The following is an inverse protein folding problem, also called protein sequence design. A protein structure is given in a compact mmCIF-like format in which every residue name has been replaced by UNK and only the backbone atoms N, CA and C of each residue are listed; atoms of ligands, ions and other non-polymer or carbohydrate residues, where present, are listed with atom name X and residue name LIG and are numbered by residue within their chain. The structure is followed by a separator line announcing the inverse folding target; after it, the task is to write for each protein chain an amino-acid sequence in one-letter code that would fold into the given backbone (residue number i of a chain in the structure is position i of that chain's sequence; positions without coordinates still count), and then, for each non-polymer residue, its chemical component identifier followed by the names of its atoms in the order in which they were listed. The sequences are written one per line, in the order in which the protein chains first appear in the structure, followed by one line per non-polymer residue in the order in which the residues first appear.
data_IF_536504888644
#
_entry.id   IF_536504888644
#
_cell.length_a   1.000
_cell.length_b   1.000
_cell.length_c   1.000
_cell.angle_alpha   90.00
_cell.angle_beta   90.00
_cell.angle_gamma   90.00
#
_symmetry.space_group_name_H-M   'P 1'
#
loop_
_entity.id
_entity.type
_entity.pdbx_description
1 polymer ?
#
# COMPACT_ATOMS: atom_id res chain seq x y z
N UNK A 1 23.61 -5.58 19.18
CA UNK A 1 22.86 -5.88 17.94
C UNK A 1 21.62 -6.52 18.48
N UNK A 2 20.92 -5.98 19.16
CA UNK A 2 19.74 -6.59 19.70
C UNK A 2 18.74 -4.89 19.95
N UNK A 3 17.88 -4.21 18.96
CA UNK A 3 17.28 -3.20 19.38
C UNK A 3 16.15 -2.76 18.82
N UNK A 4 16.21 -2.36 17.33
CA UNK A 4 15.56 -2.20 16.06
C UNK A 4 14.46 -3.02 15.72
N UNK A 5 14.91 -4.14 15.40
CA UNK A 5 13.78 -5.46 14.59
C UNK A 5 12.43 -6.10 15.37
N UNK A 6 12.54 -5.40 16.63
CA UNK A 6 11.63 -6.31 17.72
C UNK A 6 11.04 -5.12 18.30
N UNK A 7 11.24 -3.49 17.84
CA UNK A 7 9.83 -2.82 18.48
C UNK A 7 8.69 -2.74 16.96
N UNK A 8 9.25 -2.86 16.04
CA UNK A 8 8.66 -2.49 14.80
C UNK A 8 7.52 -3.63 14.40
N UNK A 9 8.23 -5.05 14.86
CA UNK A 9 7.09 -6.57 14.46
C UNK A 9 6.23 -6.67 14.94
N UNK A 10 5.59 -6.03 16.24
CA UNK A 10 4.72 -5.68 17.34
C UNK A 10 3.50 -5.20 16.31
N UNK A 11 3.68 -3.88 16.26
CA UNK A 11 3.19 -3.00 15.52
C UNK A 11 2.55 -3.41 13.60
N UNK A 12 2.93 -3.69 13.29
CA UNK A 12 3.17 -4.78 12.03
C UNK A 12 2.66 -5.80 11.98
N UNK A 13 2.70 -6.47 13.06
CA UNK A 13 1.93 -7.79 12.89
C UNK A 13 0.42 -7.58 13.09
N UNK A 14 0.12 -6.69 14.57
CA UNK A 14 -1.33 -6.21 14.36
C UNK A 14 -2.16 -4.98 12.64
N UNK A 15 -1.44 -4.77 12.46
CA UNK A 15 -1.25 -3.66 10.71
C UNK A 15 -1.91 -5.14 10.17
N UNK A 16 -1.17 -6.34 10.19
CA UNK A 16 -1.27 -7.66 8.88
C UNK A 16 -2.68 -8.30 9.28
N UNK A 17 -2.94 -8.10 10.51
CA UNK A 17 -4.44 -8.88 11.19
C UNK A 17 -5.37 -7.86 11.17
N UNK A 18 -5.79 -6.89 10.92
CA UNK A 18 -6.25 -5.65 10.64
C UNK A 18 -7.07 -6.25 9.78
N UNK A 19 -6.92 -6.17 8.12
CA UNK A 19 -7.44 -7.27 6.95
C UNK A 19 -8.44 -8.09 7.17
N UNK A 20 -7.59 -9.65 7.80
CA UNK A 20 -8.23 -10.60 8.15
C UNK A 20 -9.40 -10.34 9.31
N UNK A 21 -8.96 -9.72 9.92
CA UNK A 21 -10.13 -9.37 10.80
C UNK A 21 -11.03 -8.72 10.57
N UNK A 22 -10.84 -7.48 9.89
CA UNK A 22 -12.12 -6.87 9.45
C UNK A 22 -13.09 -7.57 8.24
N UNK A 23 -12.48 -8.30 7.22
CA UNK A 23 -12.80 -9.45 6.57
C UNK A 23 -13.95 -10.43 6.92
N UNK A 24 -13.70 -11.16 8.08
CA UNK A 24 -14.00 -12.29 8.91
C UNK A 24 -15.53 -11.27 9.69
N UNK A 25 -14.94 -9.65 10.17
CA UNK A 25 -16.23 -9.05 10.95
C UNK A 25 -17.33 -9.19 9.96
N UNK A 26 -16.59 -8.97 8.37
CA UNK A 26 -17.37 -8.14 7.38
C UNK A 26 -18.61 -9.47 6.91
N UNK A 27 -18.30 -10.67 7.06
CA UNK A 27 -19.48 -11.57 7.25
C UNK A 27 -20.32 -12.03 7.24
N UNK A 28 -21.39 -11.75 8.69
CA UNK A 28 -22.48 -11.20 8.97
C UNK A 28 -23.09 -10.22 8.03
N UNK A 29 -22.28 -8.71 8.32
CA UNK A 29 -22.33 -7.59 7.39
C UNK A 29 -23.14 -7.73 6.13
N UNK A 30 -22.24 -8.61 5.57
CA UNK A 30 -22.50 -9.26 3.69
C UNK A 30 -23.22 -9.93 3.79
N UNK A 31 -24.08 -10.67 4.26
CA UNK A 31 -25.15 -11.51 4.60
C UNK A 31 -26.38 -10.53 4.73
N UNK A 32 -26.10 -10.10 5.59
CA UNK A 32 -27.61 -8.77 5.85
C UNK A 32 -27.90 -7.82 4.78
N UNK A 33 -26.61 -7.33 4.12
CA UNK A 33 -25.97 -5.59 3.80
C UNK A 33 -25.88 -5.61 2.41
N UNK A 34 -25.57 -6.79 1.48
CA UNK A 34 -24.97 -6.77 0.22
C UNK A 34 -26.34 -6.54 -0.43
N UNK A 35 -27.78 -6.84 -0.40
CA UNK A 35 -29.00 -6.32 -0.91
C UNK A 35 -28.99 -5.17 -1.93
N UNK A 36 -27.86 -4.10 -0.17
CA UNK A 36 -28.14 -2.92 -1.17
C UNK A 36 -26.91 -2.30 -1.74
N UNK A 37 -25.96 -3.08 -2.88
CA UNK A 37 -24.87 -2.70 -3.79
C UNK A 37 -25.46 -1.77 -4.32
N UNK A 38 -26.87 -1.70 -4.97
CA UNK A 38 -26.89 -0.92 -6.21
C UNK A 38 -27.19 0.57 -5.49
N UNK A 39 -27.59 0.74 -4.83
CA UNK A 39 -27.89 1.88 -3.47
C UNK A 39 -26.75 2.43 -3.05
N UNK A 40 -25.94 2.30 -1.99
CA UNK A 40 -24.70 2.14 -2.23
C UNK A 40 -23.64 2.70 -2.91
N UNK A 41 -23.85 2.15 -4.21
CA UNK A 41 -23.11 2.33 -5.16
C UNK A 41 -23.23 3.36 -6.35
N UNK A 42 -24.68 4.19 -6.19
CA UNK A 42 -24.89 5.62 -6.72
C UNK A 42 -24.92 6.53 -5.38
N UNK A 43 -23.90 6.58 -4.34
CA UNK A 43 -23.94 7.30 -3.37
C UNK A 43 -22.63 8.41 -4.40
N UNK A 44 -22.54 9.29 -4.09
CA UNK A 44 -21.88 10.35 -4.87
C UNK A 44 -20.46 10.59 -4.65
N UNK A 45 -20.12 9.76 -2.88
CA UNK A 45 -18.65 9.64 -2.44
C UNK A 45 -18.06 8.33 -2.86
N UNK A 46 -19.27 7.23 -2.69
CA UNK A 46 -18.72 6.00 -2.94
C UNK A 46 -18.29 5.93 -4.42
N UNK A 47 -18.78 6.77 -5.19
CA UNK A 47 -18.57 6.86 -6.96
C UNK A 47 -17.47 7.59 -6.90
N UNK A 48 -16.88 8.56 -6.25
CA UNK A 48 -15.62 8.92 -6.30
C UNK A 48 -14.59 8.68 -5.41
N UNK A 49 -14.25 8.15 -4.54
CA UNK A 49 -13.71 6.49 -4.28
C UNK A 49 -13.10 5.54 -5.23
N UNK A 50 -14.78 4.91 -5.80
CA UNK A 50 -14.40 4.02 -6.40
C UNK A 50 -13.34 4.64 -7.95
N UNK A 51 -14.27 5.40 -8.37
CA UNK A 51 -13.35 6.10 -9.67
C UNK A 51 -12.32 7.02 -9.83
N UNK A 52 -12.13 7.18 -8.95
CA UNK A 52 -10.73 8.55 -8.54
C UNK A 52 -9.54 7.83 -7.62
N UNK A 53 -10.32 7.20 -6.65
CA UNK A 53 -9.21 6.73 -5.46
C UNK A 53 -8.68 5.49 -5.91
N UNK A 54 -9.90 4.45 -5.82
CA UNK A 54 -9.66 3.18 -6.69
C UNK A 54 -8.93 2.71 -8.00
N UNK A 55 -10.52 2.54 -8.68
CA UNK A 55 -10.49 2.33 -10.28
C UNK A 55 -9.22 2.80 -11.04
N UNK A 56 -9.56 4.45 -11.34
CA UNK A 56 -8.29 5.18 -12.35
C UNK A 56 -6.81 5.54 -12.16
N UNK A 57 -6.48 5.91 -10.65
CA UNK A 57 -5.66 6.17 -10.07
C UNK A 57 -4.83 5.36 -8.96
N UNK A 58 -5.46 4.40 -8.79
CA UNK A 58 -4.74 3.79 -7.30
C UNK A 58 -3.63 3.61 -7.54
N UNK A 59 -2.68 2.99 -8.49
CA UNK A 59 -1.40 2.65 -8.56
C UNK A 59 -0.63 3.94 -8.51
N UNK A 60 -1.39 5.11 -9.40
CA UNK A 60 -0.36 6.51 -9.30
C UNK A 60 -0.25 6.94 -8.03
N UNK A 61 -1.59 7.13 -6.84
CA UNK A 61 -1.51 7.44 -5.49
C UNK A 61 -0.53 6.45 -5.02
N UNK A 62 -0.68 5.29 -5.17
CA UNK A 62 0.39 4.59 -4.26
C UNK A 62 1.99 5.09 -4.70
N UNK A 63 2.15 5.03 -6.10
CA UNK A 63 3.51 5.31 -6.34
C UNK A 63 4.10 6.51 -5.81
N UNK A 64 3.40 7.63 -5.77
CA UNK A 64 3.40 8.86 -5.80
C UNK A 64 3.79 8.97 -4.00
N UNK A 65 2.68 8.30 -3.19
CA UNK A 65 3.13 8.03 -1.93
C UNK A 65 4.41 7.13 -1.21
N UNK A 66 4.13 6.05 -2.05
CA UNK A 66 5.86 5.21 -1.50
C UNK A 66 6.58 5.99 -1.70
N UNK A 67 6.78 6.17 -2.87
CA UNK A 67 8.44 7.01 -3.22
C UNK A 67 8.84 8.27 -2.65
N UNK A 68 7.53 8.99 -2.03
CA UNK A 68 7.48 10.43 -1.49
C UNK A 68 8.01 9.93 0.06
N UNK A 69 7.59 8.87 0.52
CA UNK A 69 8.26 8.33 1.83
C UNK A 69 9.47 7.43 1.86
N UNK A 70 9.87 7.80 0.70
CA UNK A 70 11.10 7.56 0.78
C UNK A 70 12.39 8.30 0.38
N UNK A 71 11.54 9.87 0.26
CA UNK A 71 12.68 10.24 0.20
C UNK A 71 13.37 11.07 1.21
N UNK A 72 14.58 11.30 1.07
CA UNK A 72 14.98 12.51 2.44
C UNK A 72 15.84 13.51 1.53
N UNK A 73 15.36 14.91 2.50
CA UNK A 73 16.16 15.92 2.04
C UNK A 73 17.12 16.28 2.77
N UNK A 74 18.35 16.68 2.23
CA UNK A 74 19.49 16.73 2.95
C UNK A 74 19.96 18.23 2.67
N UNK A 75 20.53 18.87 3.15
CA UNK A 75 21.04 20.26 2.55
C UNK A 75 20.33 21.22 1.30
N UNK A 76 19.08 21.12 1.54
CA UNK A 76 18.47 21.62 0.44
C UNK A 76 18.47 20.25 -0.82
N UNK A 77 18.80 19.14 -0.61
CA UNK A 77 18.46 18.21 -1.78
C UNK A 77 17.83 16.91 -1.51
N UNK A 78 16.56 16.74 -2.35
CA UNK A 78 16.01 15.69 -1.81
C UNK A 78 16.49 14.53 -2.73
N UNK A 79 17.04 13.56 -1.97
CA UNK A 79 17.52 12.58 -2.80
C UNK A 79 16.69 10.76 -2.05
N UNK A 80 17.00 10.09 -2.90
CA UNK A 80 16.94 8.78 -2.21
C UNK A 80 18.03 8.11 -1.89
N UNK A 81 18.06 7.42 -0.76
CA UNK A 81 19.82 7.08 0.49
C UNK A 81 20.01 5.55 -0.08
N UNK A 82 19.65 5.68 -1.85
CA UNK A 82 20.40 3.91 -1.74
C UNK A 82 21.45 3.35 -1.12
N UNK A 83 22.54 3.94 -0.74
CA UNK A 83 23.58 3.45 0.39
C UNK A 83 22.85 2.68 1.33
N UNK A 84 21.40 2.95 1.91
CA UNK A 84 20.94 2.17 3.33
C UNK A 84 20.31 1.12 2.36
N UNK A 85 20.41 -0.06 3.24
CA UNK A 85 19.96 -1.10 3.15
C UNK A 85 18.13 -1.50 3.29
N UNK A 86 17.93 -0.66 3.87
CA UNK A 86 16.46 -0.38 4.11
C UNK A 86 15.63 0.14 3.06
N UNK A 87 16.04 0.93 2.25
CA UNK A 87 15.87 2.11 1.05
C UNK A 87 15.95 0.95 -0.14
N UNK A 88 16.70 0.09 -0.04
CA UNK A 88 16.74 -0.58 -1.23
C UNK A 88 15.85 -2.32 -1.11
N UNK A 89 15.76 -2.82 -0.13
CA UNK A 89 14.71 -3.40 0.18
C UNK A 89 13.37 -3.58 -0.41
N UNK A 90 13.00 -1.11 0.88
CA UNK A 90 11.94 -1.43 0.49
C UNK A 90 11.12 -1.39 -1.47
N UNK A 91 12.36 -0.24 -1.94
CA UNK A 91 12.64 -0.62 -3.18
C UNK A 91 12.19 -2.14 -4.22
N UNK A 92 13.07 -3.20 -3.73
CA UNK A 92 12.64 -4.58 -4.56
C UNK A 92 11.31 -4.63 -3.66
N UNK A 93 10.98 -4.74 -2.58
CA UNK A 93 9.78 -4.86 -2.51
C UNK A 93 8.31 -4.09 -3.24
N UNK A 94 8.80 -2.74 -3.45
CA UNK A 94 8.09 -2.31 -4.54
C UNK A 94 7.82 -3.09 -5.75
N UNK A 95 8.87 -3.11 -6.37
CA UNK A 95 8.74 -3.78 -7.51
C UNK A 95 8.34 -5.28 -7.36
N UNK A 96 8.50 -6.22 -6.81
CA UNK A 96 7.80 -7.37 -6.62
C UNK A 96 6.53 -7.43 -6.07
N UNK A 97 5.74 -6.63 -5.83
CA UNK A 97 4.16 -5.80 -5.90
C UNK A 97 3.88 -5.59 -6.55
N UNK A 98 4.60 -5.19 -7.25
CA UNK A 98 4.19 -4.29 -8.81
C UNK A 98 4.27 -5.47 -9.97
N UNK A 99 5.07 -6.29 -9.60
CA UNK A 99 5.07 -7.54 -11.01
C UNK A 99 3.84 -8.60 -10.54
N UNK A 100 3.53 -8.49 -9.03
CA UNK A 100 2.78 -9.96 -8.56
C UNK A 100 1.20 -9.33 -8.95
N UNK A 101 0.79 -7.84 -9.03
CA UNK A 101 -0.37 -7.29 -9.10
C UNK A 101 -0.37 -7.16 -10.65
N UNK A 102 0.25 -6.93 -11.04
CA UNK A 102 0.10 -6.97 -12.81
C UNK A 102 0.08 -8.33 -13.89
N UNK A 103 0.64 -9.51 -12.97
CA UNK A 103 0.61 -11.21 -12.72
C UNK A 103 -1.06 -11.00 -13.00
N UNK A 104 -1.51 -10.61 -11.42
CA UNK A 104 -2.51 -11.14 -11.52
C UNK A 104 -3.70 -10.19 -11.94
N UNK A 105 -3.57 -9.34 -12.36
CA UNK A 105 -4.80 -8.59 -13.04
C UNK A 105 -4.59 -8.25 -14.62
N UNK A 106 -3.48 -8.07 -15.24
CA UNK A 106 -3.33 -7.64 -16.64
C UNK A 106 -2.15 -8.68 -17.37
N UNK A 107 -1.82 -9.48 -16.65
CA UNK A 107 -0.60 -10.72 -17.26
C UNK A 107 -0.46 -10.27 -18.83
N UNK A 108 0.79 -10.25 -19.53
CA UNK A 108 1.16 -9.86 -20.63
C UNK A 108 1.89 -10.76 -21.57
N UNK A 109 0.95 -12.22 -21.22
CA UNK A 109 1.41 -13.25 -22.41
C UNK A 109 -0.28 -14.31 -22.29
N UNK A 110 -1.18 -13.66 -22.31
CA UNK A 110 -2.69 -14.08 -21.82
C UNK A 110 -3.57 -13.61 -21.92
N UNK A 111 -4.96 -13.96 -21.27
CA UNK A 111 -5.63 -13.51 -20.16
C UNK A 111 -5.01 -13.60 -18.80
N UNK A 112 -5.31 -12.36 -18.02
CA UNK A 112 -5.39 -12.68 -16.40
C UNK A 112 -5.53 -14.05 -15.83
N UNK A 113 -4.52 -13.98 -15.02
CA UNK A 113 -4.73 -15.04 -13.83
C UNK A 113 -6.16 -15.14 -13.33
N UNK A 114 -6.96 -14.27 -13.11
CA UNK A 114 -8.25 -13.55 -12.47
C UNK A 114 -8.86 -14.36 -13.30
N UNK A 115 -9.01 -13.65 -15.31
CA UNK A 115 -9.71 -14.29 -15.83
C UNK A 115 -9.60 -16.16 -15.96
N UNK A 116 -8.51 -16.06 -16.24
CA UNK A 116 -8.35 -17.73 -15.94
C UNK A 116 -8.97 -18.45 -15.20
N UNK A 117 -8.41 -18.07 -13.21
CA UNK A 117 -9.30 -18.60 -12.53
C UNK A 117 -10.85 -18.50 -13.25
N UNK A 118 -11.51 -17.64 -13.01
CA UNK A 118 -12.50 -17.47 -13.70
C UNK A 118 -13.54 -18.48 -14.61
N UNK A 119 -12.98 -18.91 -15.57
CA UNK A 119 -13.07 -19.59 -16.93
C UNK A 119 -12.62 -21.17 -16.16
N UNK A 120 -11.74 -20.85 -15.05
CA UNK A 120 -11.80 -22.51 -14.72
C UNK A 120 -13.01 -23.19 -13.66
N UNK A 121 -13.38 -21.97 -12.89
CA UNK A 121 -14.61 -22.36 -12.07
C UNK A 121 -15.45 -22.29 -12.83
N UNK A 122 -15.71 -22.32 -14.42
CA UNK A 122 -16.94 -22.44 -15.05
C UNK A 122 -17.57 -21.43 -15.58
N UNK A 123 -16.85 -20.32 -15.71
CA UNK A 123 -17.31 -19.20 -16.85
C UNK A 123 -17.19 -19.54 -18.10
N UNK A 124 -17.84 -18.98 -18.73
CA UNK A 124 -18.33 -18.91 -20.13
C UNK A 124 -19.02 -18.26 -20.65
N UNK A 125 -18.33 -17.42 -22.09
CA UNK A 125 -19.16 -16.76 -22.84
C UNK A 125 -20.39 -17.31 -23.29
N UNK A 126 -22.01 -16.61 -23.39
CA UNK A 126 -23.03 -17.46 -24.53
C UNK A 126 -22.69 -17.64 -25.66
N UNK A 127 -21.80 -16.79 -26.59
CA UNK A 127 -21.45 -17.09 -27.91
C UNK A 127 -20.11 -18.10 -27.73
N UNK A 128 -20.46 -19.43 -28.73
CA UNK A 128 -19.29 -20.42 -28.32
C UNK A 128 -17.88 -20.22 -28.91
N UNK A 129 -16.71 -20.92 -28.47
CA UNK A 129 -15.12 -20.12 -28.48
C UNK A 129 -14.62 -18.89 -28.24
N UNK A 130 -15.55 -18.34 -27.36
CA UNK A 130 -15.16 -17.45 -27.08
C UNK A 130 -14.56 -17.61 -25.33
N UNK A 131 -13.61 -17.60 -24.97
CA UNK A 131 -12.96 -18.13 -23.57
C UNK A 131 -12.47 -16.39 -22.90
N UNK A 132 -12.79 -15.55 -23.50
CA UNK A 132 -12.31 -13.73 -22.39
C UNK A 132 -13.77 -13.07 -22.50
N UNK A 133 -14.01 -12.50 -21.30
CA UNK A 133 -14.76 -11.50 -21.44
C UNK A 133 -15.38 -10.36 -22.05
N UNK A 134 -13.61 -9.86 -22.11
CA UNK A 134 -13.58 -8.64 -22.94
C UNK A 134 -13.91 -9.09 -24.37
N UNK A 135 -13.80 -10.04 -25.04
CA UNK A 135 -14.07 -10.57 -26.64
C UNK A 135 -15.53 -10.90 -26.62
N UNK A 136 -16.19 -11.66 -25.28
CA UNK A 136 -17.51 -11.79 -25.34
C UNK A 136 -18.58 -10.86 -25.42
N UNK A 137 -18.33 -9.53 -24.25
CA UNK A 137 -18.96 -8.36 -24.25
C UNK A 137 -18.83 -7.92 -25.74
N UNK A 138 -17.35 -7.36 -26.57
CA UNK A 138 -17.55 -6.71 -27.77
C UNK A 138 -17.81 -7.44 -28.75
N UNK A 139 -18.26 -8.86 -28.47
CA UNK A 139 -18.99 -10.14 -29.70
C UNK A 139 -20.78 -9.90 -29.39
N UNK A 140 -20.86 -8.66 -28.34
CA UNK A 140 -22.62 -8.95 -28.18
C UNK A 140 -22.69 -9.94 -27.37
N UNK A 141 -22.03 -11.02 -26.81
CA UNK A 141 -22.50 -12.01 -25.62
C UNK A 141 -22.20 -11.94 -24.36
N UNK A 142 -22.69 -12.59 -23.66
CA UNK A 142 -23.23 -12.07 -21.87
C UNK A 142 -22.18 -13.36 -21.25
N UNK A 143 -21.07 -12.81 -20.71
CA UNK A 143 -20.93 -13.15 -19.41
C UNK A 143 -20.99 -14.08 -18.55
N UNK A 144 -21.42 -15.96 -18.15
CA UNK A 144 -21.90 -16.13 -17.62
C UNK A 144 -21.14 -17.02 -16.74
N UNK A 145 -21.72 -17.10 -14.95
CA UNK A 145 -20.98 -17.89 -14.29
C UNK A 145 -19.63 -17.21 -13.56
N UNK A 146 -19.23 -16.02 -13.95
CA UNK A 146 -18.21 -15.53 -13.57
C UNK A 146 -17.82 -15.25 -11.89
N UNK A 147 -16.81 -16.11 -11.96
CA UNK A 147 -15.99 -15.70 -10.48
C UNK A 147 -15.25 -14.64 -10.60
N UNK A 148 -15.55 -13.41 -10.23
CA UNK A 148 -14.91 -12.46 -10.16
C UNK A 148 -14.00 -12.04 -8.98
N UNK A 149 -12.70 -12.45 -8.96
CA UNK A 149 -11.81 -12.42 -7.71
C UNK A 149 -11.80 -10.99 -7.98
N UNK A 150 -11.76 -10.09 -6.61
CA UNK A 150 -11.85 -8.95 -5.91
C UNK A 150 -10.67 -8.49 -6.27
N UNK A 151 -10.20 -7.50 -7.46
CA UNK A 151 -8.83 -6.53 -7.29
C UNK A 151 -9.03 -5.70 -6.84
N UNK A 152 -10.33 -5.19 -6.64
CA UNK A 152 -10.02 -4.03 -5.52
C UNK A 152 -9.84 -4.19 -4.23
N UNK A 153 -9.79 -5.47 -3.49
CA UNK A 153 -9.36 -6.19 -2.74
C UNK A 153 -8.29 -6.47 -2.20
N UNK A 154 -7.53 -7.14 -3.30
CA UNK A 154 -6.40 -7.16 -3.68
C UNK A 154 -5.15 -6.20 -3.60
N UNK A 155 -5.83 -4.95 -4.13
CA UNK A 155 -4.72 -4.23 -4.36
C UNK A 155 -5.29 -2.97 -3.32
N UNK A 156 -6.37 -3.04 -2.44
CA UNK A 156 -6.74 -2.18 -1.13
C UNK A 156 -5.37 -3.08 -0.21
N UNK A 157 -5.76 -3.83 0.22
CA UNK A 157 -5.03 -4.64 1.09
C UNK A 157 -3.70 -4.67 0.76
N UNK A 158 -2.95 -4.92 -0.26
CA UNK A 158 -1.48 -4.97 -0.65
C UNK A 158 -0.64 -3.77 -0.51
N UNK A 159 -1.34 -2.54 -1.26
CA UNK A 159 -0.70 -1.34 -1.32
C UNK A 159 -0.89 -0.73 0.11
N UNK A 160 -2.41 -0.88 0.56
CA UNK A 160 -2.39 0.12 2.08
C UNK A 160 -1.34 -0.87 2.88
N UNK A 161 -0.78 -2.23 3.08
CA UNK A 161 0.31 -2.82 4.04
C UNK A 161 0.99 -2.67 3.62
N UNK A 162 2.02 -2.27 2.22
CA UNK A 162 2.79 -1.58 2.06
C UNK A 162 3.21 -0.40 2.46
N UNK A 163 2.29 0.87 2.19
CA UNK A 163 2.24 2.20 2.67
C UNK A 163 2.69 2.09 4.04
N UNK A 164 1.62 1.10 5.02
CA UNK A 164 1.88 0.85 6.39
C UNK A 164 3.65 0.94 7.01
N UNK A 165 4.06 -0.15 6.05
CA UNK A 165 5.85 -0.47 6.39
C UNK A 165 6.12 0.40 6.61
N UNK A 166 6.06 1.60 5.20
CA UNK A 166 6.74 2.55 5.56
C UNK A 166 6.70 3.79 6.54
N UNK A 167 5.05 4.04 6.99
CA UNK A 167 5.35 4.74 8.24
C UNK A 167 5.10 4.54 9.68
N UNK A 168 4.62 3.10 9.93
CA UNK A 168 5.23 2.40 11.13
C UNK A 168 6.05 2.92 11.51
N UNK A 169 7.50 2.79 11.80
CA UNK A 169 8.27 3.29 12.02
C UNK A 169 8.29 4.54 12.71
N UNK A 170 7.66 5.85 12.05
CA UNK A 170 7.35 7.17 12.40
C UNK A 170 6.20 7.60 13.57
N UNK A 171 5.46 6.18 13.18
CA UNK A 171 4.31 6.39 14.44
C UNK A 171 4.60 6.12 15.73
N UNK A 172 5.60 5.17 15.71
CA UNK A 172 5.77 4.70 17.04
C UNK A 172 7.09 5.62 17.74
N UNK A 173 7.92 6.55 16.57
CA UNK A 173 8.47 7.22 17.48
C UNK A 173 8.93 8.46 17.89
N UNK A 174 7.59 8.83 18.07
CA UNK A 174 6.64 10.27 18.59
C UNK A 174 6.69 10.43 20.01
N UNK A 175 7.61 9.60 20.89
CA UNK A 175 7.61 10.08 22.12
C UNK A 175 9.10 10.21 22.69
N UNK A 176 10.19 10.05 21.45
CA UNK A 176 11.75 9.84 22.08
C UNK A 176 12.61 10.36 21.34
N UNK A 177 12.37 11.30 20.44
CA UNK A 177 13.05 12.62 19.76
C UNK A 177 13.36 13.60 19.93
N UNK A 178 14.01 13.90 21.82
CA UNK A 178 14.10 14.67 22.45
C UNK A 178 15.53 14.36 22.55
N UNK A 179 16.33 14.75 22.36
CA UNK A 179 18.13 14.75 22.52
C UNK A 179 18.82 13.58 22.16
N UNK A 180 19.50 13.76 21.23
CA UNK A 180 20.54 12.90 20.85
C UNK A 180 21.37 14.33 20.58
N UNK A 181 21.93 15.19 21.67
CA UNK A 181 22.82 15.86 21.84
C UNK A 181 24.37 14.62 21.66
N UNK A 182 24.97 14.67 20.38
CA UNK A 182 26.28 13.71 20.27
C UNK A 182 27.27 14.61 20.98
N UNK A 183 27.35 13.81 22.60
CA UNK A 183 29.00 14.17 22.88
C UNK A 183 30.06 13.59 22.25
N UNK A 184 30.82 14.74 21.02
CA UNK A 184 32.09 14.17 20.55
C UNK A 184 32.92 14.12 21.36
N UNK A 185 33.24 12.99 21.99
CA UNK A 185 34.64 12.86 23.37
C UNK A 185 35.80 13.18 22.09
N UNK A 186 36.23 14.66 22.31
CA UNK A 186 37.75 15.06 21.47
C UNK A 186 38.86 14.29 21.94
N UNK A 187 39.56 13.97 20.58
CA UNK A 187 40.70 13.51 20.75
C UNK A 187 41.74 14.89 20.66
N UNK A 188 42.25 15.07 21.81
CA UNK A 188 42.85 16.31 21.75
C UNK A 188 44.66 15.58 20.82
N UNK A 189 44.83 16.03 20.08
CA UNK A 189 45.86 15.61 19.67
C UNK A 189 46.18 16.91 17.87
N UNK A 190 45.15 17.68 17.82
CA UNK A 190 45.49 18.88 16.53
C UNK A 190 44.98 20.07 16.48
N UNK A 191 46.59 20.42 16.42
CA UNK A 191 46.33 22.16 16.93
C UNK A 191 46.10 22.87 15.68
N UNK A 192 45.03 23.29 14.92
CA UNK A 192 44.64 24.28 13.87
C UNK A 192 43.82 25.17 14.77
N UNK A 193 43.93 26.46 14.68
CA UNK A 193 43.20 27.50 14.69
C UNK A 193 41.79 27.06 14.31
N UNK A 194 40.39 27.44 14.59
CA UNK A 194 39.32 27.79 14.08
C UNK A 194 38.82 28.92 14.88
N UNK A 195 38.70 29.61 13.52
CA UNK A 195 37.62 30.64 14.31
C UNK A 195 36.16 30.39 14.11
N UNK A 196 35.17 31.14 15.00
CA UNK A 196 33.99 30.43 14.68
C UNK A 196 33.04 30.76 13.84
N UNK A 197 33.06 29.69 12.78
CA UNK A 197 32.10 29.41 12.15
C UNK A 197 30.73 29.21 12.76
N UNK A 198 29.91 29.76 12.53
CA UNK A 198 28.70 30.07 12.72
C UNK A 198 27.53 28.72 12.26
N UNK A 199 28.26 27.44 12.37
CA UNK A 199 27.24 26.40 11.68
C UNK A 199 25.98 25.96 12.25
N UNK A 200 25.64 26.30 13.71
CA UNK A 200 24.21 26.12 14.42
C UNK A 200 23.28 26.51 13.67
N UNK A 201 23.25 27.74 12.63
CA UNK A 201 22.42 28.11 12.03
C UNK A 201 21.86 27.05 11.09
N UNK A 202 22.91 27.17 9.90
CA UNK A 202 22.98 25.89 8.73
C UNK A 202 22.32 24.52 8.93
N UNK A 203 22.83 24.22 9.95
CA UNK A 203 21.88 22.84 10.57
C UNK A 203 20.78 22.38 10.68
N UNK A 204 20.49 23.85 11.45
CA UNK A 204 19.21 24.36 12.28
C UNK A 204 17.97 24.43 11.31
N UNK A 205 18.03 25.06 9.81
CA UNK A 205 17.63 25.48 9.00
C UNK A 205 17.29 24.16 8.15
N UNK A 206 18.21 23.63 8.00
CA UNK A 206 17.84 22.29 7.03
C UNK A 206 17.40 21.11 7.12
N UNK A 207 16.87 21.26 9.24
CA UNK A 207 16.16 20.01 9.91
C UNK A 207 15.00 20.52 9.82
N UNK A 208 14.71 21.55 9.59
CA UNK A 208 13.53 22.12 9.95
C UNK A 208 12.55 21.73 8.31
N UNK A 209 13.24 21.81 7.27
CA UNK A 209 12.42 21.68 6.00
C UNK A 209 11.99 20.26 5.91
N UNK A 210 13.14 19.47 6.24
CA UNK A 210 12.79 17.98 6.35
C UNK A 210 11.92 17.81 6.86
N UNK A 211 11.79 18.27 8.24
CA UNK A 211 10.93 17.73 9.97
C UNK A 211 9.42 18.28 9.11
N UNK A 212 9.12 19.29 8.30
CA UNK A 212 8.07 19.98 7.93
C UNK A 212 7.26 18.65 6.70
N UNK A 213 8.16 18.77 5.71
CA UNK A 213 8.31 18.01 4.64
C UNK A 213 7.87 16.34 4.96
N UNK A 214 8.65 15.90 6.03
CA UNK A 214 7.86 14.49 6.39
C UNK A 214 6.73 14.67 7.43
N UNK A 215 6.27 15.62 7.87
CA UNK A 215 5.65 15.51 8.46
C UNK A 215 3.97 15.45 7.59
N UNK A 216 4.34 16.19 6.17
CA UNK A 216 2.97 16.33 5.41
C UNK A 216 2.91 15.56 4.93
N UNK A 217 4.37 14.19 4.29
CA UNK A 217 3.92 13.04 3.58
C UNK A 217 3.18 12.05 4.59
N UNK A 218 3.68 12.36 6.10
CA UNK A 218 2.85 11.18 6.38
C UNK A 218 1.40 11.31 6.80
N UNK A 219 1.40 12.84 6.90
CA UNK A 219 -0.20 13.28 6.94
C UNK A 219 -0.93 12.77 5.92
N UNK A 220 -0.27 12.97 4.59
CA UNK A 220 -1.31 12.63 3.22
C UNK A 220 -1.20 10.97 3.46
N UNK A 221 -0.22 10.10 3.73
CA UNK A 221 -0.11 9.01 3.63
C UNK A 221 -1.17 8.48 4.45
N UNK A 222 -1.23 8.81 5.73
CA UNK A 222 -2.69 8.53 6.64
C UNK A 222 -4.20 8.70 5.59
N UNK A 223 -4.14 9.88 5.15
CA UNK A 223 -5.51 10.25 4.66
C UNK A 223 -5.84 9.28 3.65
N UNK A 224 -4.82 9.08 2.68
CA UNK A 224 -4.88 7.76 1.63
C UNK A 224 -5.18 6.57 2.02
N UNK A 225 -4.51 6.44 3.24
CA UNK A 225 -4.80 5.21 4.25
C UNK A 225 -6.20 4.50 4.65
N UNK A 226 -6.57 6.02 5.11
CA UNK A 226 -7.82 5.65 5.68
C UNK A 226 -8.98 5.59 4.86
N UNK A 227 -8.90 6.12 3.30
CA UNK A 227 -9.66 6.42 2.58
C UNK A 227 -9.65 4.94 1.73
N UNK A 228 -8.60 4.64 1.55
CA UNK A 228 -8.27 2.90 0.97
C UNK A 228 -9.23 2.06 1.85
N UNK A 229 -8.93 2.41 2.79
CA UNK A 229 -9.92 1.75 4.36
C UNK A 229 -11.61 1.95 4.27
N UNK A 230 -11.86 2.90 4.22
CA UNK A 230 -13.35 3.22 3.98
C UNK A 230 -13.87 2.41 2.54
N UNK A 231 -13.16 2.26 1.49
CA UNK A 231 -13.13 1.71 0.51
C UNK A 231 -13.06 0.36 0.78
N UNK A 232 -12.05 -0.20 1.59
CA UNK A 232 -12.52 -1.90 1.67
C UNK A 232 -13.09 -1.92 2.28
N UNK A 233 -13.91 -1.48 3.36
CA UNK A 233 -14.93 -1.56 4.27
C UNK A 233 -16.41 -1.48 3.60
N UNK A 234 -16.37 -0.61 2.74
CA UNK A 234 -17.45 -1.25 1.92
C UNK A 234 -17.41 -2.01 0.86
N UNK A 235 -16.54 -2.38 0.07
CA UNK A 235 -15.97 -3.88 -0.48
C UNK A 235 -16.00 -4.87 -0.22
N UNK A 236 -16.03 -4.59 1.45
CA UNK A 236 -16.25 -5.79 2.39
C UNK A 236 -17.55 -6.30 2.33
N UNK A 237 -18.24 -5.27 2.86
CA UNK A 237 -19.75 -5.48 3.05
C UNK A 237 -20.80 -5.60 2.17
N UNK A 238 -20.53 -5.17 0.69
CA UNK A 238 -21.50 -4.46 -0.58
C UNK A 238 -21.20 -5.75 -1.63
N UNK A 239 -19.73 -5.48 -2.06
CA UNK A 239 -19.44 -6.04 -3.36
C UNK A 239 -18.87 -7.27 -3.62
N UNK A 240 -18.83 -8.39 -4.55
CA UNK A 240 -17.96 -9.75 -4.13
C UNK A 240 -18.82 -10.81 -3.74
N UNK A 241 -18.73 -12.46 -3.53
CA UNK A 241 -19.19 -13.04 -2.54
C UNK A 241 -17.80 -13.24 -1.79
N UNK A 242 -17.96 -13.83 -0.89
CA UNK A 242 -17.19 -14.03 0.66
C UNK A 242 -16.60 -14.63 -0.20
N UNK A 243 -16.11 -15.97 -0.99
CA UNK A 243 -15.05 -16.63 -1.80
C UNK A 243 -14.17 -16.03 -2.49
N UNK A 244 -14.65 -14.69 -3.42
CA UNK A 244 -13.83 -13.79 -4.27
C UNK A 244 -13.05 -12.99 -3.67
N UNK A 245 -14.07 -12.61 -2.09
CA UNK A 245 -13.29 -11.65 -1.29
C UNK A 245 -11.69 -12.60 -0.51
N UNK A 246 -12.08 -13.55 -0.31
CA UNK A 246 -11.24 -14.55 0.44
C UNK A 246 -10.02 -14.74 -0.56
N UNK A 247 -10.34 -14.88 -1.46
CA UNK A 247 -9.03 -15.22 -2.56
C UNK A 247 -8.62 -13.81 -2.81
N UNK A 248 -9.28 -13.26 -3.42
CA UNK A 248 -8.50 -11.80 -2.87
C UNK A 248 -7.53 -11.19 -2.10
N UNK A 249 -8.29 -11.57 -0.92
CA UNK A 249 -7.41 -11.52 0.44
C UNK A 249 -6.04 -12.14 0.33
N UNK A 250 -5.97 -13.48 0.23
CA UNK A 250 -4.83 -14.02 0.23
C UNK A 250 -3.54 -13.63 -1.16
N UNK A 251 -4.40 -13.46 -2.38
CA UNK A 251 -3.21 -12.65 -3.13
C UNK A 251 -3.03 -11.58 -2.68
N UNK A 252 -3.53 -10.54 -1.83
CA UNK A 252 -3.24 -9.41 -1.29
C UNK A 252 -2.54 -9.42 -0.22
N UNK A 253 -2.31 -10.38 0.37
CA UNK A 253 -1.09 -10.63 1.47
C UNK A 253 0.04 -11.08 1.34
N UNK A 254 -0.06 -11.80 0.07
CA UNK A 254 1.26 -12.30 -0.31
C UNK A 254 2.67 -11.74 -0.56
N UNK A 255 2.72 -10.41 -0.96
CA UNK A 255 3.97 -10.09 -1.21
C UNK A 255 4.01 -8.94 0.35
N UNK A 256 3.22 -8.75 0.91
CA UNK A 256 3.53 -7.91 2.11
C UNK A 256 3.68 -8.92 3.19
N UNK A 257 3.36 -10.20 3.36
CA UNK A 257 4.03 -11.45 4.45
C UNK A 257 5.23 -11.74 3.54
N UNK A 258 5.84 -12.19 3.02
CA UNK A 258 7.02 -12.27 2.63
C UNK A 258 8.01 -10.84 2.22
N UNK A 259 7.55 -10.23 2.04
CA UNK A 259 8.62 -8.77 2.37
C UNK A 259 9.14 -8.78 3.87
N UNK A 260 9.03 -9.60 4.98
CA UNK A 260 9.41 -10.01 5.99
C UNK A 260 10.92 -10.90 5.58
N UNK A 261 10.62 -11.60 4.87
CA UNK A 261 12.33 -12.35 4.35
C UNK A 261 12.94 -11.37 3.78
N UNK A 262 12.62 -10.34 2.76
CA UNK A 262 13.30 -9.93 1.85
C UNK A 262 14.14 -8.31 1.88
#
# INVERSE_FOLDING_TARGET
MFSIQTITQKPWSSVCLLYPIVYVISIPFTLAFKRYNLYIGKLWFVQFLEQYIVRKYMFHWFSVIYVANLIKIENGHASIPLKEPWTVSAIKIYFYNMIWLTLLLEWCFGSPIFERVSVATGAYCTIPDIYREYKCDKAGGTWVNAFDSSSHYTMLISNSLLVWRLILPYVGISQNMSRSTTIVEDDLEAGCVQGPINNEDYSSRSGRGYAIYKKAVLSISFLFLTLWFISFCITSVFYHTIVEKFVGMICAMTIPLLSQYV
#
